data_IF_149813483511
#
_entry.id   IF_149813483511
#
_cell.length_a   1.000
_cell.length_b   1.000
_cell.length_c   1.000
_cell.angle_alpha   90.00
_cell.angle_beta   90.00
_cell.angle_gamma   90.00
#
_symmetry.space_group_name_H-M   'P 1'
#
loop_
_entity.id
_entity.type
_entity.pdbx_description
1 polymer ?
#
# COMPACT_ATOMS: atom_id res chain seq x y z
N UNK A 1 -12.60 28.20 20.10
CA UNK A 1 -12.89 28.61 18.65
C UNK A 1 -12.78 27.57 17.91
N UNK A 2 -11.63 26.89 18.35
CA UNK A 2 -11.36 25.55 17.28
C UNK A 2 -12.47 24.19 17.59
N UNK A 3 -12.09 24.10 18.81
CA UNK A 3 -12.87 22.48 19.22
C UNK A 3 -14.31 22.56 18.86
N UNK A 4 -15.26 23.50 18.41
CA UNK A 4 -16.30 23.81 17.76
C UNK A 4 -16.28 23.73 16.44
N UNK A 5 -15.21 24.17 15.57
CA UNK A 5 -14.82 23.78 13.99
C UNK A 5 -14.62 21.90 13.77
N UNK A 6 -13.93 21.87 14.73
CA UNK A 6 -13.68 20.31 14.84
C UNK A 6 -14.70 19.59 14.86
N UNK A 7 -15.93 19.84 15.77
CA UNK A 7 -17.00 19.73 15.59
C UNK A 7 -18.07 19.89 14.92
N UNK A 8 -17.94 20.61 13.87
CA UNK A 8 -19.04 21.21 13.13
C UNK A 8 -18.28 20.00 12.02
N UNK A 9 -16.87 19.74 11.47
CA UNK A 9 -16.64 18.50 10.82
C UNK A 9 -16.61 17.85 10.75
N UNK A 10 -16.42 17.30 11.97
CA UNK A 10 -16.82 15.63 12.22
C UNK A 10 -17.93 15.62 12.20
N UNK A 11 -19.06 16.62 12.15
CA UNK A 11 -20.58 16.47 12.04
C UNK A 11 -21.31 16.21 10.77
N UNK A 12 -20.54 16.73 10.02
CA UNK A 12 -20.67 16.85 8.18
C UNK A 12 -20.09 15.79 7.86
N UNK A 13 -18.73 14.97 8.08
CA UNK A 13 -18.32 13.79 7.54
C UNK A 13 -18.95 13.09 8.17
N UNK A 14 -19.47 12.63 9.49
CA UNK A 14 -20.76 11.59 9.93
C UNK A 14 -21.88 11.76 9.00
N UNK A 15 -22.15 12.86 8.43
CA UNK A 15 -23.51 13.01 7.69
C UNK A 15 -23.22 12.44 6.38
N UNK A 16 -22.33 12.32 5.74
CA UNK A 16 -21.79 12.27 4.75
C UNK A 16 -21.54 10.38 4.60
N UNK A 17 -21.11 9.71 5.42
CA UNK A 17 -20.61 8.59 5.59
C UNK A 17 -22.02 7.79 6.32
N UNK A 18 -22.83 8.48 6.83
CA UNK A 18 -24.44 7.80 7.08
C UNK A 18 -25.17 7.55 5.57
N UNK A 19 -24.51 8.65 4.73
CA UNK A 19 -25.55 8.42 3.92
C UNK A 19 -24.86 7.16 2.82
N UNK A 20 -23.72 7.16 2.82
CA UNK A 20 -22.96 6.28 2.11
C UNK A 20 -23.00 5.02 2.40
N UNK A 21 -23.72 4.67 3.83
CA UNK A 21 -23.94 3.40 4.03
C UNK A 21 -24.77 2.61 2.95
N UNK A 22 -25.55 3.09 2.33
CA UNK A 22 -26.19 2.35 1.30
C UNK A 22 -25.87 2.22 0.45
N UNK A 23 -24.35 2.41 -0.31
CA UNK A 23 -23.67 2.24 -1.31
C UNK A 23 -22.94 1.35 -1.24
N UNK A 24 -21.89 1.07 0.05
CA UNK A 24 -20.70 1.17 0.55
C UNK A 24 -21.04 -0.01 1.46
N UNK A 25 -21.60 -0.53 2.65
CA UNK A 25 -22.21 -1.52 3.18
C UNK A 25 -21.46 -2.81 2.51
N UNK A 26 -21.56 -3.34 1.54
CA UNK A 26 -21.17 -4.73 0.69
C UNK A 26 -20.42 -4.22 -0.30
N UNK A 27 -20.02 -2.59 -1.13
CA UNK A 27 -19.31 -2.35 -2.00
C UNK A 27 -17.85 -1.37 -1.22
N UNK A 28 -17.12 -0.93 -2.17
CA UNK A 28 -16.17 0.02 -1.48
C UNK A 28 -16.37 1.05 -2.54
N UNK A 29 -15.89 2.51 -2.04
CA UNK A 29 -16.00 3.50 -3.11
C UNK A 29 -14.46 3.29 -3.58
N UNK A 30 -14.60 3.74 -5.14
CA UNK A 30 -13.49 3.61 -6.10
C UNK A 30 -12.05 4.69 -5.35
N UNK A 31 -10.78 4.54 -6.29
CA UNK A 31 -10.15 4.93 -5.38
C UNK A 31 -10.01 6.26 -6.14
N UNK A 32 -10.90 7.02 -6.75
CA UNK A 32 -11.26 8.26 -7.29
C UNK A 32 -12.18 8.92 -7.02
N UNK A 33 -13.01 9.77 -7.10
CA UNK A 33 -14.40 10.40 -7.85
C UNK A 33 -14.52 10.53 -8.84
N UNK A 34 -15.58 10.13 -9.48
CA UNK A 34 -15.64 10.84 -10.86
C UNK A 34 -17.20 11.94 -11.16
N UNK A 35 -17.35 12.79 -11.19
CA UNK A 35 -17.77 14.10 -10.97
C UNK A 35 -18.07 14.40 -9.74
N UNK A 36 -17.39 14.09 -8.50
CA UNK A 36 -17.35 14.37 -6.49
C UNK A 36 -18.22 13.31 -6.24
N UNK A 37 -18.72 12.10 -7.26
CA UNK A 37 -19.16 10.92 -6.54
C UNK A 37 -18.47 9.75 -6.33
N UNK A 38 -18.44 8.60 -5.71
CA UNK A 38 -17.65 7.47 -5.82
C UNK A 38 -18.03 6.66 -6.31
N UNK A 39 -17.35 5.65 -7.29
CA UNK A 39 -18.41 4.73 -8.06
C UNK A 39 -18.34 3.70 -7.29
N UNK A 40 -19.33 2.98 -7.19
CA UNK A 40 -19.16 1.38 -6.29
C UNK A 40 -18.11 0.19 -7.08
N UNK A 41 -17.50 -0.46 -6.43
CA UNK A 41 -16.32 -0.87 -6.72
C UNK A 41 -16.57 -2.46 -6.02
N UNK A 42 -15.99 -3.38 -6.05
CA UNK A 42 -15.72 -4.98 -5.31
C UNK A 42 -14.37 -4.47 -4.76
N UNK A 43 -14.23 -5.48 -3.56
CA UNK A 43 -12.78 -5.32 -2.61
C UNK A 43 -11.50 -5.89 -3.58
N UNK A 44 -11.40 -4.66 -4.51
CA UNK A 44 -9.99 -4.99 -5.44
C UNK A 44 -9.31 -3.24 -5.20
N UNK A 45 -8.12 -3.30 -5.66
CA UNK A 45 -7.66 -2.04 -5.50
C UNK A 45 -7.25 -2.30 -4.30
N UNK A 46 -6.15 -0.96 -4.01
CA UNK A 46 -5.14 -0.62 -2.80
C UNK A 46 -5.86 0.54 -1.61
N UNK A 47 -7.62 0.67 -2.18
CA UNK A 47 -7.68 1.76 -1.22
C UNK A 47 -8.99 1.48 -0.58
N UNK A 48 -9.10 0.19 -0.45
CA UNK A 48 -10.59 -0.17 0.34
C UNK A 48 -10.54 -0.19 1.90
N UNK A 49 -9.24 -0.60 1.92
CA UNK A 49 -9.41 -0.17 3.82
C UNK A 49 -9.76 0.83 4.40
N UNK A 50 -9.31 1.92 3.89
CA UNK A 50 -9.57 3.61 4.34
C UNK A 50 -11.29 3.53 4.28
N UNK A 51 -12.28 2.94 3.36
CA UNK A 51 -13.70 3.08 3.88
C UNK A 51 -13.89 2.22 4.82
N UNK A 52 -13.91 1.44 5.02
CA UNK A 52 -13.70 0.35 7.07
C UNK A 52 -12.96 1.31 7.63
N UNK A 53 -12.20 1.52 7.47
CA UNK A 53 -11.42 2.87 8.60
C UNK A 53 -12.03 3.34 8.72
N UNK A 54 -12.67 4.35 8.15
CA UNK A 54 -13.38 5.63 8.56
C UNK A 54 -14.90 5.28 9.14
N UNK A 55 -15.41 3.89 8.60
CA UNK A 55 -16.37 3.25 9.39
C UNK A 55 -15.94 2.76 11.24
N UNK A 56 -14.90 2.40 11.21
CA UNK A 56 -14.44 2.35 12.80
C UNK A 56 -14.22 3.31 13.58
N UNK A 57 -13.69 4.69 12.66
CA UNK A 57 -13.22 5.95 13.22
C UNK A 57 -14.75 6.91 13.58
N UNK A 58 -15.66 6.72 12.78
CA UNK A 58 -17.02 6.77 13.11
C UNK A 58 -17.82 6.01 14.07
N UNK A 59 -17.60 4.53 14.18
CA UNK A 59 -18.48 4.10 15.55
C UNK A 59 -17.28 4.18 16.85
N UNK A 60 -16.67 4.44 17.13
CA UNK A 60 -15.47 5.13 18.17
C UNK A 60 -15.74 6.11 18.12
N UNK A 61 -16.00 7.06 17.32
CA UNK A 61 -16.80 8.52 18.03
C UNK A 61 -18.09 8.51 18.46
N UNK A 62 -19.20 8.07 18.06
CA UNK A 62 -20.17 8.14 18.16
C UNK A 62 -20.89 7.02 19.17
N UNK A 63 -20.55 5.87 19.07
CA UNK A 63 -20.75 4.74 18.99
C UNK A 63 -22.19 4.07 18.23
N UNK A 64 -22.12 4.65 17.42
CA UNK A 64 -23.52 4.35 16.49
C UNK A 64 -23.44 2.68 15.83
N UNK A 65 -24.48 1.74 15.81
CA UNK A 65 -24.61 0.34 15.49
C UNK A 65 -24.37 0.71 14.20
N UNK A 66 -24.56 1.07 13.63
CA UNK A 66 -24.78 0.94 11.83
C UNK A 66 -23.47 0.74 11.45
N UNK A 67 -22.71 2.21 11.72
CA UNK A 67 -20.71 1.98 11.70
C UNK A 67 -20.41 0.60 11.84
N UNK A 68 -20.44 0.42 13.01
CA UNK A 68 -19.53 -1.23 13.20
C UNK A 68 -20.54 -2.00 12.55
N UNK A 69 -21.39 -2.17 11.99
CA UNK A 69 -22.18 -3.14 11.37
C UNK A 69 -21.73 -3.46 9.82
N UNK A 70 -22.00 -2.01 9.19
CA UNK A 70 -21.04 -1.83 8.17
C UNK A 70 -19.54 -2.29 8.05
N UNK A 71 -19.12 -1.66 8.97
CA UNK A 71 -17.48 -2.29 8.94
C UNK A 71 -17.26 -3.70 9.64
N UNK A 72 -18.00 -4.58 10.25
CA UNK A 72 -18.12 -5.63 10.16
C UNK A 72 -18.41 -6.63 8.70
N UNK A 73 -19.28 -5.90 8.36
CA UNK A 73 -19.78 -6.48 6.86
C UNK A 73 -18.45 -6.55 6.10
N UNK A 74 -17.63 -5.57 6.30
CA UNK A 74 -16.80 -5.52 5.14
C UNK A 74 -15.22 -6.37 5.93
N UNK A 75 -14.93 -6.24 6.99
CA UNK A 75 -14.17 -7.60 7.69
C UNK A 75 -14.25 -8.36 7.12
N UNK A 76 -15.38 -9.21 6.53
CA UNK A 76 -15.94 -10.52 6.28
C UNK A 76 -15.61 -10.16 4.76
N UNK A 77 -15.80 -9.06 3.96
CA UNK A 77 -15.29 -9.14 2.40
C UNK A 77 -13.36 -9.04 2.53
N UNK A 78 -12.79 -8.38 3.70
CA UNK A 78 -11.65 -8.50 3.62
C UNK A 78 -10.60 -9.94 3.80
N UNK A 79 -11.68 -10.63 4.68
CA UNK A 79 -11.15 -12.15 5.32
C UNK A 79 -11.10 -13.27 4.18
N UNK A 80 -12.68 -12.61 3.22
CA UNK A 80 -12.72 -13.77 1.62
C UNK A 80 -11.07 -13.09 1.00
N UNK A 81 -11.10 -12.24 0.84
CA UNK A 81 -10.13 -11.25 -0.09
C UNK A 81 -8.73 -12.42 0.49
N UNK A 82 -8.42 -12.01 1.47
CA UNK A 82 -6.83 -12.77 1.80
C UNK A 82 -6.82 -14.15 1.41
N UNK A 83 -7.99 -15.27 2.22
CA UNK A 83 -8.07 -16.19 2.07
C UNK A 83 -8.32 -16.87 0.66
N UNK A 84 -8.42 -16.02 -0.52
CA UNK A 84 -8.76 -16.92 -1.67
C UNK A 84 -7.68 -15.56 -2.42
N UNK A 85 -6.66 -14.56 -2.00
CA UNK A 85 -5.46 -14.36 -2.82
C UNK A 85 -6.18 -13.53 -3.96
N UNK A 86 -7.18 -12.80 -3.37
CA UNK A 86 -8.06 -12.23 -4.53
C UNK A 86 -7.06 -10.76 -4.61
N UNK A 87 -6.41 -9.96 -5.74
CA UNK A 87 -5.95 -8.72 -5.64
C UNK A 87 -5.21 -8.49 -4.41
N UNK A 88 -3.79 -9.54 -3.85
CA UNK A 88 -2.95 -9.21 -2.94
C UNK A 88 -1.70 -9.32 -3.56
N UNK A 89 -1.08 -9.30 -4.80
CA UNK A 89 0.36 -9.48 -5.07
C UNK A 89 0.99 -8.17 -5.01
N UNK A 90 1.27 -7.32 -4.26
CA UNK A 90 1.60 -5.51 -3.99
C UNK A 90 1.52 -5.14 -2.30
N UNK A 91 2.55 -4.36 -2.24
CA UNK A 91 2.90 -3.99 -0.83
C UNK A 91 1.45 -3.73 0.15
N UNK A 92 0.78 -2.87 -0.94
CA UNK A 92 -0.45 -2.29 0.03
C UNK A 92 -1.31 -3.03 0.76
N UNK A 93 -0.77 -3.64 1.48
CA UNK A 93 -1.24 -5.01 3.32
C UNK A 93 -1.45 -3.88 4.37
N UNK A 94 -0.94 -3.14 4.21
CA UNK A 94 -0.92 -2.13 5.66
C UNK A 94 -2.46 -1.49 5.22
N UNK A 95 -2.26 -0.78 3.94
CA UNK A 95 -3.40 0.19 3.89
C UNK A 95 -4.52 -0.49 3.50
N UNK A 96 -4.59 -2.04 3.24
CA UNK A 96 -6.04 -2.62 3.14
C UNK A 96 -6.37 -3.08 4.40
N UNK A 97 -5.20 -3.73 5.58
CA UNK A 97 -5.46 -4.73 6.51
C UNK A 97 -5.56 -4.28 7.80
N UNK A 98 -4.83 -3.05 7.76
CA UNK A 98 -4.67 -1.77 9.06
C UNK A 98 -5.83 -0.97 9.92
N UNK A 99 -6.52 -0.60 8.43
CA UNK A 99 -7.55 0.28 9.21
C UNK A 99 -8.82 -0.35 9.31
N UNK A 100 -9.29 -2.22 8.27
CA UNK A 100 -9.69 -2.67 8.37
C UNK A 100 -10.14 -3.34 9.75
N UNK A 101 -8.96 -4.50 9.09
CA UNK A 101 -9.08 -5.85 10.25
C UNK A 101 -8.31 -6.01 11.82
N UNK A 102 -7.24 -5.25 11.51
CA UNK A 102 -6.28 -4.75 12.75
C UNK A 102 -7.27 -3.79 13.74
N UNK A 103 -8.37 -2.82 12.72
CA UNK A 103 -8.44 -1.44 13.67
C UNK A 103 -10.11 -2.73 14.29
N UNK A 104 -10.72 -3.65 13.66
CA UNK A 104 -12.01 -4.92 14.07
C UNK A 104 -11.40 -5.56 15.17
N UNK A 105 -10.14 -5.92 15.40
CA UNK A 105 -10.00 -6.88 16.52
C UNK A 105 -9.22 -6.03 17.35
N UNK A 106 -9.26 -4.88 17.28
CA UNK A 106 -8.64 -3.79 18.24
C UNK A 106 -9.71 -3.15 19.13
N UNK A 107 -10.97 -2.98 18.33
CA UNK A 107 -11.96 -2.15 18.77
C UNK A 107 -13.00 -2.98 19.74
N UNK A 108 -13.11 -4.25 19.05
CA UNK A 108 -14.25 -5.46 19.14
C UNK A 108 -13.42 -6.93 19.73
N UNK A 109 -11.98 -7.22 19.44
CA UNK A 109 -11.70 -8.70 19.90
C UNK A 109 -12.07 -9.53 18.68
N UNK A 110 -12.80 -9.09 17.85
CA UNK A 110 -12.93 -10.07 16.64
C UNK A 110 -11.46 -10.66 16.10
N UNK A 111 -11.58 -12.44 16.58
CA UNK A 111 -10.67 -13.08 15.67
C UNK A 111 -10.41 -13.57 14.32
N UNK A 112 -11.82 -13.35 13.99
CA UNK A 112 -11.54 -13.54 12.20
C UNK A 112 -11.03 -12.52 11.80
N UNK A 113 -11.17 -10.96 11.89
CA UNK A 113 -10.43 -10.15 11.92
C UNK A 113 -8.93 -10.32 12.13
N UNK A 114 -8.32 -10.31 13.40
CA UNK A 114 -6.92 -11.01 13.89
C UNK A 114 -6.39 -12.03 12.72
N UNK A 115 -7.36 -12.73 12.46
CA UNK A 115 -6.92 -14.42 11.57
C UNK A 115 -6.05 -13.49 10.39
N UNK A 116 -7.61 -12.77 9.54
CA UNK A 116 -7.29 -11.96 8.26
C UNK A 116 -6.17 -10.94 7.90
N UNK A 117 -5.38 -10.07 9.17
CA UNK A 117 -5.03 -9.18 9.30
C UNK A 117 -2.82 -10.33 9.49
N UNK A 118 -3.19 -11.27 10.07
CA UNK A 118 -1.89 -12.21 10.58
C UNK A 118 -1.67 -12.27 8.72
N UNK A 119 -2.64 -13.17 7.79
CA UNK A 119 -2.94 -13.57 6.68
C UNK A 119 -2.17 -12.21 5.88
N UNK A 120 -2.93 -11.38 5.88
CA UNK A 120 -1.99 -10.31 5.35
C UNK A 120 -0.53 -9.85 5.64
N UNK A 121 -0.34 -9.91 7.11
CA UNK A 121 0.88 -9.63 7.20
C UNK A 121 1.44 -10.86 6.36
N UNK A 122 2.00 -12.26 6.31
CA UNK A 122 2.09 -13.28 6.07
C UNK A 122 2.68 -13.15 4.31
N UNK A 123 1.32 -12.32 3.70
CA UNK A 123 1.11 -12.00 2.30
C UNK A 123 2.25 -10.75 1.80
N UNK A 124 2.29 -9.86 2.81
CA UNK A 124 3.73 -8.29 2.75
C UNK A 124 4.42 -8.97 3.17
N UNK A 125 4.75 -9.89 4.15
CA UNK A 125 6.66 -10.49 4.12
C UNK A 125 6.96 -11.30 3.04
N UNK A 126 6.12 -12.12 2.29
CA UNK A 126 6.22 -12.71 1.14
C UNK A 126 7.02 -12.18 -0.17
N UNK A 127 6.88 -10.46 0.07
CA UNK A 127 7.60 -10.21 -1.22
C UNK A 127 9.22 -9.31 -0.34
N UNK A 128 9.46 -9.63 0.89
CA UNK A 128 10.50 -9.55 1.02
C UNK A 128 12.05 -10.10 0.18
N UNK A 129 12.88 -9.20 -0.35
CA UNK A 129 13.89 -9.49 -1.26
C UNK A 129 15.16 -9.33 -0.27
N UNK A 130 15.85 -10.33 0.28
CA UNK A 130 17.01 -10.59 0.64
C UNK A 130 17.80 -9.70 0.80
N UNK A 131 18.06 -9.96 -0.55
CA UNK A 131 19.09 -8.96 -1.58
C UNK A 131 18.59 -7.88 -1.91
N UNK A 132 19.26 -6.88 -0.78
CA UNK A 132 19.04 -5.25 -0.90
C UNK A 132 17.83 -4.95 0.28
N UNK A 133 17.76 -5.96 0.83
CA UNK A 133 16.60 -5.82 2.05
C UNK A 133 15.85 -5.02 2.35
N UNK A 134 14.57 -4.81 0.57
CA UNK A 134 13.45 -3.79 0.87
C UNK A 134 12.28 -5.27 1.03
N UNK A 135 10.90 -4.63 0.46
CA UNK A 135 9.70 -5.27 0.03
C UNK A 135 9.35 -4.48 -0.98
N UNK A 136 9.48 -5.64 -2.15
CA UNK A 136 8.95 -5.05 -3.42
C UNK A 136 7.72 -4.52 -3.68
N UNK A 137 7.91 -3.37 -3.98
CA UNK A 137 6.39 -2.90 -4.24
C UNK A 137 5.04 -4.23 -5.21
N UNK A 138 5.72 -3.94 -6.09
CA UNK A 138 4.56 -4.45 -7.23
C UNK A 138 5.07 -5.65 -8.55
N UNK A 139 4.43 -5.94 -9.01
CA UNK A 139 5.02 -7.25 -10.50
C UNK A 139 5.65 -8.06 -9.70
N UNK A 140 6.15 -9.74 -10.17
CA UNK A 140 6.51 -10.51 -9.78
C UNK A 140 7.53 -10.62 -9.14
N UNK A 141 7.54 -11.23 -7.93
CA UNK A 141 8.80 -11.29 -6.82
C UNK A 141 10.29 -11.56 -7.71
N UNK A 142 10.87 -10.69 -7.37
CA UNK A 142 12.48 -11.11 -7.84
C UNK A 142 12.71 -10.69 -9.53
N UNK A 143 11.24 -10.10 -10.11
CA UNK A 143 11.95 -9.96 -11.34
C UNK A 143 12.63 -8.29 -11.54
N UNK A 144 13.57 -8.15 -12.52
CA UNK A 144 14.80 -7.26 -12.67
C UNK A 144 13.60 -5.53 -12.34
N UNK A 145 13.09 -6.44 -13.84
CA UNK A 145 11.83 -4.87 -14.19
C UNK A 145 11.53 -4.45 -13.22
N UNK A 146 10.89 -4.63 -12.39
CA UNK A 146 10.17 -4.16 -10.93
C UNK A 146 10.77 -4.55 -9.66
N UNK A 147 11.91 -4.33 -9.48
CA UNK A 147 13.18 -5.10 -8.31
C UNK A 147 13.00 -3.37 -7.55
N UNK A 148 11.82 -3.17 -7.28
CA UNK A 148 12.01 -1.27 -6.24
C UNK A 148 11.21 -1.60 -5.14
N UNK A 149 11.30 -0.06 -4.65
CA UNK A 149 10.56 0.18 -3.35
C UNK A 149 10.12 1.44 -3.86
N UNK A 150 8.75 1.91 -2.97
CA UNK A 150 8.21 2.83 -3.35
C UNK A 150 8.00 3.29 -1.98
N UNK A 151 7.88 4.55 -2.01
CA UNK A 151 7.90 5.42 -0.35
C UNK A 151 6.43 5.15 0.78
N UNK A 152 5.58 5.08 0.20
CA UNK A 152 4.36 4.60 0.59
C UNK A 152 4.33 2.71 1.65
N UNK A 153 5.13 2.48 1.06
CA UNK A 153 5.66 0.80 1.55
C UNK A 153 5.63 0.95 2.95
N UNK A 154 6.16 2.58 3.58
CA UNK A 154 6.34 2.47 4.95
C UNK A 154 5.25 2.51 5.94
N UNK A 155 4.17 3.16 5.21
CA UNK A 155 2.77 3.23 5.79
C UNK A 155 1.81 1.57 5.72
N UNK A 156 2.99 0.54 5.05
CA UNK A 156 2.18 -0.77 5.30
C UNK A 156 3.48 -1.04 6.11
N UNK A 157 4.06 -0.94 6.84
CA UNK A 157 5.55 -1.38 7.99
C UNK A 157 4.47 -1.79 8.99
N UNK A 158 3.72 -0.45 9.51
CA UNK A 158 3.02 -0.57 10.92
C UNK A 158 2.08 -2.03 10.99
N UNK A 159 1.33 -2.84 9.66
CA UNK A 159 1.13 -4.35 9.99
C UNK A 159 2.05 -5.48 10.23
N UNK A 160 3.41 -4.78 9.68
CA UNK A 160 4.41 -6.11 10.42
C UNK A 160 4.28 -6.02 11.62
N UNK A 161 4.89 -4.33 12.29
CA UNK A 161 4.92 -4.26 14.14
C UNK A 161 3.86 -4.81 14.52
N UNK A 162 2.20 -4.98 14.24
CA UNK A 162 2.01 -5.55 14.60
C UNK A 162 1.66 -6.80 14.89
N UNK A 163 1.96 -7.69 13.90
CA UNK A 163 1.85 -9.08 13.75
C UNK A 163 2.89 -9.48 14.65
N UNK A 164 4.05 -8.55 14.39
CA UNK A 164 5.21 -9.40 15.73
C UNK A 164 4.44 -9.58 16.76
N UNK A 165 3.71 -7.85 17.52
CA UNK A 165 3.23 -8.16 18.73
C UNK A 165 2.32 -8.96 19.24
N UNK A 166 1.62 -9.05 17.95
CA UNK A 166 0.44 -10.74 18.14
C UNK A 166 0.66 -11.97 18.66
N UNK A 167 1.78 -12.21 17.67
CA UNK A 167 2.48 -13.55 17.53
C UNK A 167 3.62 -13.89 18.20
N UNK A 168 4.61 -12.93 19.14
CA UNK A 168 5.59 -13.09 19.02
C UNK A 168 6.44 -13.83 17.92
N UNK A 169 6.42 -13.40 16.50
CA UNK A 169 7.36 -13.75 15.65
C UNK A 169 8.30 -12.91 15.14
N UNK A 170 9.51 -12.64 15.32
CA UNK A 170 10.42 -11.97 14.83
C UNK A 170 10.65 -10.91 13.64
N UNK A 171 10.17 -12.25 12.91
CA UNK A 171 9.97 -12.06 11.35
C UNK A 171 9.67 -10.86 10.63
N UNK A 172 8.54 -10.47 11.22
CA UNK A 172 7.73 -9.66 10.94
C UNK A 172 8.41 -7.95 10.79
N UNK A 173 9.17 -7.88 12.43
CA UNK A 173 9.93 -6.53 13.39
C UNK A 173 11.20 -6.66 11.89
N UNK A 174 11.64 -7.36 11.84
CA UNK A 174 12.70 -7.79 11.33
C UNK A 174 12.79 -7.41 9.65
N UNK A 175 12.08 -7.81 9.29
CA UNK A 175 11.90 -6.87 7.75
C UNK A 175 11.24 -6.07 7.74
N UNK A 176 10.41 -5.08 8.50
CA UNK A 176 9.94 -3.53 8.91
C UNK A 176 11.53 -2.81 8.79
N UNK A 177 11.77 -3.00 9.73
CA UNK A 177 13.05 -2.47 10.20
C UNK A 177 14.28 -2.35 8.89
N UNK A 178 14.58 -3.48 8.47
CA UNK A 178 14.77 -3.24 7.33
C UNK A 178 15.02 -2.76 6.05
N UNK A 179 13.61 -3.02 5.89
CA UNK A 179 12.65 -2.05 4.89
C UNK A 179 13.40 -0.30 5.43
N UNK A 180 12.63 -0.52 6.62
CA UNK A 180 12.83 1.40 6.94
C UNK A 180 14.24 1.83 6.57
N UNK A 181 15.57 1.05 6.64
CA UNK A 181 16.95 1.50 6.79
C UNK A 181 16.90 1.79 5.13
N UNK A 182 16.73 0.59 4.45
CA UNK A 182 16.90 1.09 2.79
C UNK A 182 16.08 1.99 2.27
N UNK A 183 14.48 2.43 2.94
CA UNK A 183 13.94 3.68 2.68
C UNK A 183 14.73 4.32 2.88
N UNK A 184 15.40 4.98 3.94
CA UNK A 184 15.99 6.10 4.20
C UNK A 184 17.33 5.93 3.37
N UNK A 185 18.09 5.00 3.29
CA UNK A 185 19.25 5.60 2.80
C UNK A 185 19.13 6.04 1.36
N UNK A 186 17.78 5.62 0.25
CA UNK A 186 17.92 5.61 -0.76
C UNK A 186 16.55 6.65 -0.94
N UNK A 187 15.54 6.70 -0.35
CA UNK A 187 14.46 7.61 -1.15
C UNK A 187 14.57 9.12 -0.16
N UNK A 188 15.23 8.64 0.09
CA UNK A 188 15.33 10.51 1.11
C UNK A 188 16.90 10.98 0.91
N UNK A 189 16.69 11.97 -0.22
CA UNK A 189 17.79 13.06 -0.74
C UNK A 189 18.94 13.70 0.30
N UNK A 190 19.79 14.36 -0.07
CA UNK A 190 20.51 15.19 1.24
C UNK A 190 19.41 16.48 1.19
N UNK A 191 18.42 17.11 0.46
CA UNK A 191 18.04 18.30 0.76
C UNK A 191 17.09 17.80 1.08
N UNK A 192 16.48 16.59 2.19
CA UNK A 192 15.68 15.88 2.79
C UNK A 192 13.88 16.38 1.94
N UNK A 193 13.98 15.98 0.57
CA UNK A 193 13.31 15.70 -0.31
C UNK A 193 13.18 14.84 -0.68
N UNK A 194 12.26 13.72 -1.04
CA UNK A 194 12.06 12.27 -1.50
C UNK A 194 11.78 11.70 -3.16
N UNK A 195 12.19 10.88 -3.27
CA UNK A 195 11.90 10.15 -4.30
C UNK A 195 10.88 9.46 -3.99
N UNK A 196 9.89 8.84 -5.20
CA UNK A 196 8.43 8.32 -4.95
C UNK A 196 9.01 6.90 -5.18
N UNK A 197 9.67 5.98 -6.53
CA UNK A 197 10.60 4.77 -6.84
C UNK A 197 11.93 4.96 -6.48
N UNK A 198 12.36 3.79 -6.08
CA UNK A 198 13.81 3.54 -5.94
C UNK A 198 14.19 1.98 -6.57
N UNK A 199 14.51 1.86 -7.90
CA UNK A 199 15.18 0.58 -8.42
C UNK A 199 16.47 0.40 -7.73
N UNK A 200 17.15 -1.46 -7.21
CA UNK A 200 17.77 -1.74 -6.77
C UNK A 200 18.26 -2.57 -7.95
N UNK A 201 19.66 -3.12 -8.37
CA UNK A 201 19.83 -3.76 -9.17
C UNK A 201 20.84 -4.98 -8.56
N UNK A 202 20.38 -6.21 -9.09
CA UNK A 202 20.23 -7.52 -8.54
C UNK A 202 21.77 -8.00 -9.28
N UNK A 203 22.92 -7.29 -8.71
CA UNK A 203 24.44 -7.53 -8.88
C UNK A 203 24.75 -8.90 -8.01
N UNK A 204 25.98 -9.14 -8.63
CA UNK A 204 26.93 -10.00 -7.63
C UNK A 204 27.71 -9.47 -6.48
N UNK A 205 27.61 -7.87 -6.82
CA UNK A 205 28.60 -6.92 -6.00
C UNK A 205 27.39 -6.10 -5.04
N UNK A 206 26.33 -5.94 -5.07
CA UNK A 206 25.72 -5.23 -3.92
C UNK A 206 26.29 -5.61 -2.41
N UNK A 207 27.49 -4.60 -2.53
CA UNK A 207 28.33 -4.87 -1.22
C UNK A 207 27.22 -4.25 0.06
N UNK A 208 27.39 -5.10 1.08
CA UNK A 208 27.39 -4.11 2.29
C UNK A 208 28.66 -3.56 2.92
N UNK A 209 28.08 -2.22 2.75
CA UNK A 209 29.19 -1.68 4.01
C UNK A 209 30.18 -0.68 3.10
N UNK A 210 30.01 0.30 3.08
CA UNK A 210 30.12 1.60 2.52
C UNK A 210 30.62 1.95 0.96
N UNK A 211 29.88 2.14 0.48
CA UNK A 211 29.92 2.63 -1.14
C UNK A 211 29.42 4.00 -1.01
N UNK A 212 30.35 4.91 -1.57
CA UNK A 212 30.39 6.15 -1.78
C UNK A 212 29.20 7.08 -2.75
N UNK A 213 28.35 8.02 -2.63
CA UNK A 213 27.10 8.31 -3.57
C UNK A 213 27.35 8.21 -5.22
N UNK A 214 28.64 7.75 -5.68
CA UNK A 214 29.14 7.44 -7.12
C UNK A 214 28.55 5.96 -7.75
N UNK A 215 28.66 5.52 -7.11
CA UNK A 215 28.24 4.01 -7.75
C UNK A 215 26.80 3.22 -8.11
N UNK A 216 25.92 3.98 -7.46
CA UNK A 216 24.58 3.40 -7.89
C UNK A 216 24.13 4.64 -8.77
N UNK A 217 24.08 3.79 -10.41
CA UNK A 217 23.32 4.14 -11.19
C UNK A 217 21.25 4.19 -11.24
N UNK A 218 21.28 5.43 -10.91
CA UNK A 218 19.64 5.91 -11.01
C UNK A 218 19.32 6.00 -12.64
N UNK A 219 18.44 5.34 -13.26
CA UNK A 219 17.59 5.18 -14.37
C UNK A 219 16.85 6.02 -13.36
N UNK A 220 16.89 7.50 -14.26
CA UNK A 220 15.88 8.33 -14.02
C UNK A 220 15.01 8.20 -15.51
N UNK A 221 13.62 8.62 -14.51
CA UNK A 221 13.39 8.38 -16.16
C UNK A 221 13.28 10.02 -17.01
N UNK A 222 13.71 10.31 -18.49
CA UNK A 222 14.12 11.10 -19.05
C UNK A 222 14.89 11.55 -19.41
N UNK A 223 16.15 10.67 -19.46
CA UNK A 223 17.65 11.05 -19.99
C UNK A 223 17.40 10.27 -21.43
N UNK A 224 17.75 10.53 -22.84
CA UNK A 224 17.57 9.83 -23.65
C UNK A 224 18.31 8.53 -23.37
N UNK A 225 17.74 7.14 -23.39
CA UNK A 225 18.47 6.01 -23.31
C UNK A 225 19.81 5.88 -25.00
N UNK A 226 20.36 5.02 -24.66
CA UNK A 226 21.18 4.58 -25.80
C UNK A 226 20.27 3.39 -26.43
N UNK A 227 20.58 3.15 -27.87
CA UNK A 227 19.64 2.32 -28.87
C UNK A 227 19.61 1.03 -27.83
N UNK A 228 18.66 0.67 -27.91
CA UNK A 228 18.77 -0.95 -27.07
C UNK A 228 17.52 -0.63 -25.83
N UNK A 229 17.11 0.18 -24.88
CA UNK A 229 16.91 0.14 -24.16
C UNK A 229 15.02 0.78 -23.88
N UNK A 230 14.09 -0.45 -23.41
CA UNK A 230 12.77 -0.60 -23.46
C UNK A 230 12.31 0.98 -22.16
N UNK A 231 11.82 1.92 -22.63
CA UNK A 231 11.08 2.82 -22.28
C UNK A 231 10.11 2.76 -21.13
N UNK A 232 9.94 2.28 -19.87
CA UNK A 232 8.57 2.26 -19.19
C UNK A 232 7.95 3.71 -18.73
N UNK A 233 7.15 3.77 -19.38
CA UNK A 233 6.17 5.37 -18.60
C UNK A 233 5.41 4.75 -17.83
N UNK A 234 5.33 5.13 -16.71
CA UNK A 234 4.29 4.62 -15.56
C UNK A 234 2.90 5.36 -15.50
N UNK A 235 2.07 4.62 -15.36
CA UNK A 235 0.72 5.26 -14.98
C UNK A 235 0.06 3.61 -14.58
N UNK A 236 -0.59 4.48 -13.14
CA UNK A 236 -1.68 3.25 -12.42
C UNK A 236 -2.81 2.36 -12.83
N UNK A 237 -2.48 2.03 -14.08
CA UNK A 237 -3.87 0.99 -14.81
C UNK A 237 -2.72 0.22 -16.05
N UNK A 238 -2.00 -0.94 -15.92
CA UNK A 238 -2.36 -1.83 -17.02
C UNK A 238 -1.20 -1.24 -17.66
N UNK A 239 0.06 -2.71 -18.41
CA UNK A 239 1.53 -2.34 -18.73
C UNK A 239 0.54 -1.89 -20.71
N UNK A 240 0.86 -1.31 -20.76
CA UNK A 240 0.92 -0.99 -22.49
C UNK A 240 2.41 -1.23 -23.25
N UNK A 241 2.42 -2.41 -23.81
CA UNK A 241 3.76 -2.38 -24.61
C UNK A 241 3.56 -1.67 -25.98
N UNK A 242 4.33 -0.81 -25.93
CA UNK A 242 5.08 0.15 -27.20
C UNK A 242 5.30 -0.43 -28.13
N UNK A 243 5.18 -0.30 -29.43
CA UNK A 243 5.91 -1.43 -30.52
C UNK A 243 7.58 -0.29 -30.93
N UNK A 244 8.70 -0.18 -31.54
CA UNK A 244 9.54 0.29 -31.58
C UNK A 244 9.14 0.88 -32.83
N UNK A 245 9.52 2.12 -32.10
CA UNK A 245 10.00 3.32 -33.52
C UNK A 245 10.34 2.91 -34.88
N UNK A 246 9.47 2.57 -35.71
CA UNK A 246 10.41 2.21 -37.41
C UNK A 246 11.48 3.38 -37.85
N UNK A 247 12.29 3.56 -38.41
CA UNK A 247 13.30 4.99 -38.72
C UNK A 247 12.73 5.90 -39.85
N UNK A 248 12.15 7.02 -39.25
CA UNK A 248 11.75 7.79 -40.62
C UNK A 248 13.23 8.49 -40.80
N UNK A 249 13.47 8.02 -42.38
CA UNK A 249 14.80 8.42 -42.75
C UNK A 249 14.21 9.49 -43.55
N UNK A 250 15.20 10.85 -43.08
CA UNK A 250 15.32 12.17 -43.80
C UNK A 250 15.40 12.41 -45.14
N UNK A 251 14.39 13.14 -45.80
CA UNK A 251 13.96 13.61 -46.84
C UNK A 251 13.22 15.09 -46.60
#
# INVERSE_FOLDING_TARGET
MEKLKVQKAAAQALSILKGNLNNYTYKFPGSNSEHLFYPETENTEWTTGFCTGTYWLAYELTAEGSFRSAAEVQVESFYNRIKQKIDVDHHDMGFLYTPSCVAAYQITGNKRAKEAAILAADQLISRFQVKGEFLQAWGEPGAEDNYRLIIDCLLNLPLLYWASRVTGDGKYRDAAVRHTKTSIQNLVREDNSTYHTYFLIRGPESRYGGLRLRDIRMILPGREGRPGEYMARHWHGGIQKMKPAENCSAK
#
